data_IF_114616125097
#
_entry.id   IF_114616125097
#
_cell.length_a   1.000
_cell.length_b   1.000
_cell.length_c   1.000
_cell.angle_alpha   90.00
_cell.angle_beta   90.00
_cell.angle_gamma   90.00
#
_symmetry.space_group_name_H-M   'P 1'
#
loop_
_entity.id
_entity.type
_entity.pdbx_description
1 polymer ?
#
# COMPACT_ATOMS: atom_id res chain seq x y z
N UNK A 1 28.55 -5.26 0.34
CA UNK A 1 27.75 -5.13 -0.97
C UNK A 1 27.85 -4.02 -1.32
N UNK A 2 27.36 -3.59 -2.60
CA UNK A 2 26.99 -1.93 -3.17
C UNK A 2 25.39 -1.94 -2.26
N UNK A 3 25.46 -1.09 -1.82
CA UNK A 3 24.36 -0.64 -0.90
C UNK A 3 23.51 0.88 -1.92
N UNK A 4 22.90 0.90 -2.12
CA UNK A 4 22.15 2.20 -3.18
C UNK A 4 20.93 2.54 -2.21
N UNK A 5 20.74 3.92 -2.36
CA UNK A 5 19.76 4.49 -1.20
C UNK A 5 18.79 5.07 -2.83
N UNK A 6 17.62 4.59 -2.73
CA UNK A 6 16.71 5.02 -3.69
C UNK A 6 15.65 6.19 -3.48
N UNK A 7 15.59 6.58 -2.45
CA UNK A 7 14.93 7.88 -1.89
C UNK A 7 15.57 8.68 -1.17
N UNK A 8 15.18 10.15 -1.52
CA UNK A 8 15.97 11.12 -0.71
C UNK A 8 15.17 12.04 0.02
N UNK A 9 13.98 12.04 -0.22
CA UNK A 9 12.42 13.34 -0.30
C UNK A 9 12.31 13.37 1.47
N UNK A 10 11.81 14.56 1.85
CA UNK A 10 12.00 14.11 3.30
C UNK A 10 10.67 13.37 3.53
N UNK A 11 10.48 12.88 4.41
CA UNK A 11 9.21 11.85 4.74
C UNK A 11 9.20 10.13 5.30
N UNK A 12 8.21 9.58 5.47
CA UNK A 12 8.80 8.15 5.80
C UNK A 12 8.25 7.45 4.20
N UNK A 13 9.31 6.79 4.19
CA UNK A 13 9.06 5.63 2.93
C UNK A 13 9.11 4.24 3.42
N UNK A 14 8.66 3.33 2.78
CA UNK A 14 8.36 1.85 3.28
C UNK A 14 7.25 0.76 3.12
N UNK A 15 7.28 -0.17 3.17
CA UNK A 15 6.90 -1.40 2.77
C UNK A 15 6.71 -1.53 1.33
N UNK A 16 8.66 -1.63 1.05
CA UNK A 16 8.38 -2.07 -0.89
C UNK A 16 8.64 -2.99 -0.89
N UNK A 17 7.81 -3.37 -2.30
CA UNK A 17 7.92 -4.57 -2.99
C UNK A 17 8.44 -4.59 -4.45
N UNK A 18 9.02 -5.56 -5.28
CA UNK A 18 9.30 -5.40 -6.44
C UNK A 18 7.82 -5.97 -7.26
N UNK A 19 8.25 -5.36 -8.55
CA UNK A 19 6.77 -6.75 -9.86
C UNK A 19 7.77 -7.80 -9.82
N UNK A 20 6.67 -8.36 -10.32
CA UNK A 20 6.95 -10.10 -10.47
C UNK A 20 8.07 -9.92 -11.41
N UNK A 21 8.53 -8.78 -12.69
CA UNK A 21 9.93 -9.26 -13.12
C UNK A 21 11.06 -8.81 -12.71
N UNK A 22 10.72 -7.74 -11.45
CA UNK A 22 11.65 -7.04 -10.74
C UNK A 22 11.97 -5.68 -11.22
N UNK A 23 10.77 -5.30 -12.26
CA UNK A 23 11.50 -3.94 -13.37
C UNK A 23 10.91 -2.98 -12.01
N UNK A 24 10.31 -2.46 -11.61
CA UNK A 24 9.83 -1.66 -10.60
C UNK A 24 9.47 -2.18 -9.47
N UNK A 25 9.27 -1.04 -8.38
CA UNK A 25 9.45 -1.07 -6.99
C UNK A 25 7.87 -0.45 -7.04
N UNK A 26 7.43 -0.92 -6.28
CA UNK A 26 5.79 0.21 -4.82
C UNK A 26 5.64 -0.06 -3.74
N UNK A 27 5.55 1.62 -3.13
CA UNK A 27 5.75 1.40 -1.58
C UNK A 27 5.16 2.64 -1.10
N UNK A 28 5.00 2.34 0.04
CA UNK A 28 3.72 3.01 0.36
C UNK A 28 5.05 4.37 1.19
N UNK A 29 4.34 6.27 0.90
CA UNK A 29 5.13 7.00 1.68
C UNK A 29 4.24 8.47 1.51
N UNK A 30 5.12 8.63 3.07
CA UNK A 30 4.69 9.82 3.26
C UNK A 30 5.12 10.91 3.52
N UNK A 31 5.35 12.16 2.28
CA UNK A 31 5.97 13.14 2.33
C UNK A 31 5.47 14.69 2.47
N UNK A 32 5.99 15.23 3.47
CA UNK A 32 5.39 16.80 3.85
C UNK A 32 5.10 17.87 2.78
N UNK A 33 4.17 18.30 2.39
CA UNK A 33 3.76 18.89 1.57
C UNK A 33 3.76 20.39 1.50
N UNK A 34 4.02 20.80 2.82
CA UNK A 34 3.92 22.44 3.66
C UNK A 34 5.00 22.42 4.21
N UNK A 35 5.57 23.80 5.28
CA UNK A 35 6.58 24.01 5.91
C UNK A 35 5.72 23.76 7.24
N UNK A 36 5.00 23.97 7.77
CA UNK A 36 4.11 22.98 8.77
C UNK A 36 4.80 21.58 9.08
N UNK A 37 3.87 20.78 8.13
CA UNK A 37 4.24 19.16 8.17
C UNK A 37 6.00 18.70 8.03
N UNK A 38 6.73 19.64 7.27
CA UNK A 38 8.05 19.51 7.37
C UNK A 38 8.90 19.72 8.93
N UNK A 39 8.08 20.52 9.34
CA UNK A 39 8.18 21.27 10.50
C UNK A 39 7.49 19.92 11.95
N UNK A 40 7.04 19.29 11.50
CA UNK A 40 6.06 18.75 12.75
C UNK A 40 7.00 17.05 12.47
N UNK A 41 7.00 16.58 11.09
CA UNK A 41 7.99 15.80 10.77
C UNK A 41 9.26 15.83 11.07
N UNK A 42 10.00 16.64 11.26
CA UNK A 42 11.61 16.70 11.67
C UNK A 42 11.80 17.15 13.18
N UNK A 43 10.58 17.36 13.82
CA UNK A 43 10.15 17.37 15.41
C UNK A 43 9.90 16.00 15.95
N UNK A 44 8.97 15.17 15.24
CA UNK A 44 8.64 13.70 15.59
C UNK A 44 9.91 12.75 15.48
N UNK A 45 11.14 13.18 14.26
CA UNK A 45 12.11 12.24 13.93
C UNK A 45 13.12 12.81 15.28
N UNK A 46 13.23 13.43 15.76
CA UNK A 46 13.92 13.92 16.45
C UNK A 46 13.94 13.30 17.94
N UNK A 47 13.01 12.83 18.37
CA UNK A 47 11.99 12.43 19.18
C UNK A 47 12.44 10.24 18.76
N UNK A 48 12.72 10.31 17.11
CA UNK A 48 12.70 8.67 16.66
C UNK A 48 11.47 8.26 15.95
N UNK A 49 10.14 9.25 16.13
CA UNK A 49 8.60 9.13 16.17
C UNK A 49 8.46 9.37 14.64
N UNK A 50 7.66 8.67 13.94
CA UNK A 50 6.59 9.28 12.90
C UNK A 50 5.73 9.04 12.96
N UNK A 51 4.43 10.34 12.39
CA UNK A 51 2.88 10.16 12.23
C UNK A 51 2.46 9.48 11.18
N UNK A 52 1.96 8.51 11.14
CA UNK A 52 1.29 7.96 9.73
C UNK A 52 0.12 8.04 9.97
N UNK A 53 -0.62 9.48 9.81
CA UNK A 53 -1.63 9.92 9.73
C UNK A 53 -2.37 9.39 7.95
N UNK A 54 -0.93 9.64 7.18
CA UNK A 54 -1.55 9.96 5.55
C UNK A 54 -0.62 8.86 4.88
N UNK A 55 -0.78 7.75 4.30
CA UNK A 55 0.42 6.82 2.98
C UNK A 55 -0.47 6.77 1.91
N UNK A 56 0.59 7.73 0.91
CA UNK A 56 0.05 7.41 -0.48
C UNK A 56 0.54 5.72 -0.99
N UNK A 57 0.15 5.16 -2.27
CA UNK A 57 1.15 4.37 -2.61
C UNK A 57 1.91 5.42 -4.24
N UNK A 58 3.04 4.87 -3.68
CA UNK A 58 4.56 5.12 -5.34
C UNK A 58 4.80 4.37 -5.83
N UNK A 59 5.19 4.22 -7.04
CA UNK A 59 5.94 3.65 -7.80
C UNK A 59 7.33 3.73 -8.48
N UNK A 60 8.31 3.33 -8.60
CA UNK A 60 9.50 3.94 -9.45
C UNK A 60 9.88 2.92 -10.20
N UNK A 61 11.35 2.57 -11.01
CA UNK A 61 11.95 1.66 -11.82
C UNK A 61 13.09 1.16 -10.72
N UNK A 62 13.42 -0.07 -10.59
CA UNK A 62 14.05 -0.99 -9.92
C UNK A 62 15.82 0.52 -9.32
N UNK A 63 15.87 0.88 -10.43
CA UNK A 63 17.46 1.49 -10.40
C UNK A 63 16.56 2.77 -9.68
N UNK A 64 15.62 3.50 -9.01
CA UNK A 64 14.93 4.90 -8.69
C UNK A 64 14.79 5.69 -9.16
N UNK A 65 14.34 5.52 -10.54
CA UNK A 65 14.06 6.31 -11.25
C UNK A 65 12.83 6.44 -11.60
N UNK A 66 12.10 6.96 -12.45
CA UNK A 66 10.68 7.39 -12.56
C UNK A 66 9.52 7.58 -11.83
N UNK A 67 10.09 7.95 -10.38
CA UNK A 67 9.11 7.90 -9.05
C UNK A 67 7.88 8.62 -9.36
N UNK A 68 6.59 7.81 -9.62
CA UNK A 68 4.98 8.57 -8.96
C UNK A 68 4.27 8.29 -7.87
N UNK A 69 3.35 9.34 -7.82
CA UNK A 69 2.44 8.99 -6.93
C UNK A 69 1.20 8.29 -7.60
N UNK A 70 0.92 6.87 -7.23
CA UNK A 70 -0.51 6.46 -7.73
C UNK A 70 -1.74 7.00 -6.71
N UNK A 71 -1.64 6.98 -5.68
CA UNK A 71 -2.83 7.67 -5.20
C UNK A 71 -2.87 9.07 -4.13
N UNK A 72 -4.59 9.54 -4.48
CA UNK A 72 -4.09 10.85 -3.37
C UNK A 72 -5.60 10.72 -3.17
N UNK A 73 -6.24 10.08 -2.10
CA UNK A 73 -7.56 9.82 -1.90
C UNK A 73 -7.54 10.50 -0.39
N UNK A 74 -6.70 10.85 0.19
CA UNK A 74 -6.74 11.52 1.70
C UNK A 74 -6.95 10.00 2.90
N UNK A 75 -6.34 8.90 2.36
CA UNK A 75 -6.57 8.15 3.25
C UNK A 75 -5.62 7.51 3.56
N UNK A 76 -5.25 6.31 4.48
CA UNK A 76 -4.22 5.33 4.63
C UNK A 76 -4.22 4.26 3.57
N UNK A 77 -2.96 4.64 3.01
CA UNK A 77 -3.20 3.20 2.01
C UNK A 77 -1.83 2.62 2.46
N UNK A 78 -1.95 1.24 2.57
CA UNK A 78 -1.20 0.02 3.01
C UNK A 78 -0.63 -1.23 1.98
N UNK A 79 0.74 -1.58 2.48
CA UNK A 79 1.08 -3.07 2.09
C UNK A 79 0.53 -2.97 0.52
N UNK A 80 1.07 -2.53 -0.32
CA UNK A 80 0.97 -2.12 -1.99
C UNK A 80 1.69 -3.66 -2.82
N UNK A 81 1.25 -4.14 -3.36
CA UNK A 81 1.59 -4.99 -4.30
C UNK A 81 1.38 -5.03 -5.41
N UNK A 82 2.00 -5.19 -6.80
CA UNK A 82 1.37 -5.34 -8.20
C UNK A 82 0.74 -6.56 -8.08
N UNK A 83 -0.19 -6.17 -9.19
CA UNK A 83 -0.88 -7.80 -9.62
C UNK A 83 0.21 -8.37 -11.23
N UNK A 84 0.21 -9.45 -10.65
CA UNK A 84 0.77 -10.43 -12.23
C UNK A 84 1.42 -9.65 -13.59
N UNK A 85 0.37 -8.85 -13.69
CA UNK A 85 0.49 -8.50 -14.98
C UNK A 85 1.55 -7.03 -15.58
N UNK A 86 1.72 -6.76 -14.23
CA UNK A 86 2.42 -5.24 -13.55
C UNK A 86 1.91 -4.01 -13.81
N UNK A 87 0.81 -4.11 -14.72
CA UNK A 87 -0.01 -2.58 -14.75
C UNK A 87 -1.02 -1.90 -13.33
N UNK A 88 -1.06 -2.90 -13.03
CA UNK A 88 -1.96 -2.28 -11.59
C UNK A 88 -1.15 -3.34 -10.19
N UNK A 89 -1.69 -2.03 -9.08
CA UNK A 89 -1.56 -2.69 -7.86
C UNK A 89 -2.78 -2.84 -6.97
N UNK A 90 -2.94 -4.13 -6.60
CA UNK A 90 -3.37 -4.78 -4.96
C UNK A 90 -2.96 -3.54 -3.72
N UNK A 91 -3.70 -3.02 -2.99
CA UNK A 91 -3.10 -2.27 -1.60
C UNK A 91 -4.70 -2.15 -0.86
N UNK A 92 -4.62 -2.27 0.48
CA UNK A 92 -5.16 -2.02 1.67
C UNK A 92 -5.78 -0.49 1.97
N UNK A 93 -6.77 0.07 1.85
CA UNK A 93 -7.17 1.70 2.38
C UNK A 93 -8.33 1.44 3.68
N UNK A 94 -8.13 2.82 4.19
CA UNK A 94 -8.96 2.79 5.15
C UNK A 94 -10.07 3.90 4.63
N UNK A 95 -10.47 4.24 3.16
CA UNK A 95 -10.84 5.45 2.34
C UNK A 95 -12.32 5.19 2.74
N UNK A 96 -12.88 4.11 3.11
CA UNK A 96 -14.35 3.92 2.90
C UNK A 96 -14.66 3.92 4.60
N UNK A 97 -13.46 3.77 5.38
CA UNK A 97 -13.42 4.00 6.75
C UNK A 97 -12.66 5.14 7.21
N UNK A 98 -12.34 6.07 7.47
CA UNK A 98 -11.44 7.02 7.41
C UNK A 98 -11.47 7.63 8.97
N UNK A 99 -12.16 6.60 9.97
CA UNK A 99 -12.32 7.11 11.63
C UNK A 99 -12.47 5.64 12.41
N UNK A 100 -12.58 4.50 11.42
CA UNK A 100 -12.29 3.29 12.23
C UNK A 100 -11.27 2.60 11.89
N UNK A 101 -11.23 1.01 11.80
CA UNK A 101 -10.62 0.51 11.77
C UNK A 101 -10.55 -0.73 10.62
N UNK A 102 -11.53 -0.05 9.64
CA UNK A 102 -11.67 -1.18 8.75
C UNK A 102 -10.70 -1.00 7.55
N UNK A 103 -10.56 -1.94 6.97
CA UNK A 103 -9.60 -1.30 5.67
C UNK A 103 -10.36 -2.83 4.77
N UNK A 104 -10.51 -2.15 3.62
CA UNK A 104 -10.54 -2.77 2.54
C UNK A 104 -9.67 -2.91 1.18
N UNK A 105 -9.63 -4.02 0.38
CA UNK A 105 -8.42 -4.04 -0.40
C UNK A 105 -8.96 -3.35 -2.00
N UNK A 106 -8.19 -2.66 -2.46
CA UNK A 106 -8.30 -1.82 -3.69
C UNK A 106 -7.28 -2.46 -5.07
N UNK A 107 -7.94 -2.44 -6.17
CA UNK A 107 -6.93 -2.31 -6.80
C UNK A 107 -7.14 -0.97 -7.66
N UNK A 108 -5.78 -0.53 -8.28
CA UNK A 108 -5.63 1.00 -8.69
C UNK A 108 -4.59 0.46 -10.39
N UNK A 109 -4.70 1.38 -11.25
CA UNK A 109 -3.90 1.25 -12.22
C UNK A 109 -2.21 1.51 -11.70
N UNK A 110 -1.48 1.35 -11.69
CA UNK A 110 0.16 2.04 -11.49
C UNK A 110 0.45 3.77 -12.39
N UNK A 111 -0.71 3.88 -12.78
CA UNK A 111 -0.51 5.86 -13.49
C UNK A 111 -1.83 6.00 -12.50
N UNK A 112 -2.15 5.72 -11.82
CA UNK A 112 -3.77 6.08 -10.47
C UNK A 112 -4.69 6.05 -11.28
N UNK A 113 -5.36 5.43 -12.09
CA UNK A 113 -6.47 5.29 -13.45
C UNK A 113 -7.32 3.74 -12.86
N UNK A 114 -8.37 3.97 -12.62
CA UNK A 114 -9.21 2.49 -12.89
C UNK A 114 -9.52 2.09 -10.93
N UNK A 115 -9.16 3.19 -10.10
CA UNK A 115 -9.68 2.49 -9.21
C UNK A 115 -10.82 1.96 -8.36
N UNK A 116 -10.72 0.54 -8.43
CA UNK A 116 -11.79 -0.04 -7.68
C UNK A 116 -11.80 -0.68 -6.50
N UNK A 117 -12.64 -1.08 -5.92
CA UNK A 117 -12.92 -1.61 -4.52
C UNK A 117 -12.79 -2.92 -4.52
N UNK A 118 -12.09 -4.16 -3.71
CA UNK A 118 -11.98 -5.60 -4.44
C UNK A 118 -12.77 -6.03 -3.05
N UNK A 119 -12.88 -5.88 -2.11
CA UNK A 119 -13.30 -6.47 -1.07
C UNK A 119 -14.67 -5.44 -0.26
N UNK A 120 -15.37 -5.83 0.13
CA UNK A 120 -16.51 -4.82 1.01
C UNK A 120 -17.08 -4.84 2.60
N UNK A 121 -16.12 -6.25 3.11
CA UNK A 121 -16.43 -7.10 3.94
C UNK A 121 -16.31 -5.93 5.53
N UNK A 122 -17.94 -5.72 6.14
CA UNK A 122 -17.46 -5.09 7.61
C UNK A 122 -16.11 -4.33 8.47
N UNK A 123 -15.78 -5.69 7.78
CA UNK A 123 -14.07 -5.88 9.05
C UNK A 123 -12.85 -5.97 8.16
N UNK A 124 -11.94 -5.93 8.77
CA UNK A 124 -10.32 -5.39 8.25
C UNK A 124 -10.00 -6.37 7.48
N UNK A 125 -9.67 -6.20 6.47
CA UNK A 125 -8.56 -6.71 5.00
C UNK A 125 -7.44 -6.14 4.95
N UNK A 126 -6.16 -6.93 4.77
CA UNK A 126 -5.28 -6.62 4.55
C UNK A 126 -4.03 -7.46 3.86
N UNK A 127 -2.60 -6.50 3.57
CA UNK A 127 -1.70 -7.10 3.34
C UNK A 127 -1.85 -8.18 1.82
N UNK A 128 -2.59 -7.76 0.93
CA UNK A 128 -2.59 -8.71 0.08
C UNK A 128 -1.51 -9.32 -0.76
N UNK A 129 -1.19 -10.38 -1.48
CA UNK A 129 -0.22 -11.07 -2.34
C UNK A 129 -1.14 -12.06 -3.46
N UNK A 130 -0.65 -12.19 -4.50
CA UNK A 130 -1.11 -12.92 -5.62
C UNK A 130 -0.04 -13.99 -5.96
N UNK A 131 -0.53 -15.52 -5.73
CA UNK A 131 0.07 -16.14 -6.47
C UNK A 131 0.88 -16.10 -7.09
N UNK A 132 2.32 -16.52 -7.51
CA UNK A 132 3.05 -16.61 -8.90
C UNK A 132 2.80 -17.02 -10.34
N UNK A 133 1.44 -17.73 -10.36
CA UNK A 133 0.47 -18.12 -11.25
C UNK A 133 -0.47 -16.71 -11.50
N UNK A 134 -0.75 -16.15 -10.46
CA UNK A 134 -1.83 -15.19 -10.60
C UNK A 134 -3.68 -15.89 -10.21
N UNK A 135 -3.55 -17.03 -10.07
CA UNK A 135 -4.67 -17.66 -9.85
C UNK A 135 -5.62 -17.17 -8.11
N UNK A 136 -4.68 -17.02 -7.72
CA UNK A 136 -5.03 -17.37 -5.83
C UNK A 136 -4.61 -15.64 -5.45
N UNK A 137 -5.03 -14.99 -4.35
CA UNK A 137 -5.11 -14.04 -3.42
C UNK A 137 -5.05 -14.49 -2.11
N UNK A 138 -4.13 -14.19 -1.58
CA UNK A 138 -4.22 -14.49 -0.08
C UNK A 138 -4.18 -12.97 0.33
N UNK A 139 -4.63 -12.87 2.09
CA UNK A 139 -4.99 -11.69 2.95
C UNK A 139 -5.20 -12.36 3.71
N UNK A 140 -4.80 -10.93 4.86
CA UNK A 140 -5.14 -10.84 6.20
C UNK A 140 -6.30 -10.54 6.35
N UNK A 141 -7.24 -11.01 7.29
CA UNK A 141 -8.56 -10.62 7.39
C UNK A 141 -9.71 -10.78 8.86
N UNK A 142 -10.07 -10.23 9.77
CA UNK A 142 -11.03 -10.35 10.79
C UNK A 142 -12.62 -11.06 10.02
N UNK A 143 -12.11 -11.69 9.51
CA UNK A 143 -13.84 -12.43 8.77
C UNK A 143 -13.83 -13.17 9.57
N UNK A 144 -15.20 -14.10 10.07
CA UNK A 144 -15.50 -15.04 10.72
C UNK A 144 -14.64 -15.17 12.16
N UNK A 145 -14.07 -13.74 12.12
CA UNK A 145 -13.34 -13.96 13.48
C UNK A 145 -14.00 -14.40 14.89
N UNK A 146 -13.63 -15.08 15.71
CA UNK A 146 -14.35 -15.77 17.13
C UNK A 146 -15.00 -14.03 17.81
N UNK A 147 -14.27 -13.31 18.09
CA UNK A 147 -13.46 -12.53 18.70
C UNK A 147 -12.95 -11.16 17.99
N UNK A 148 -13.97 -9.89 18.38
CA UNK A 148 -13.21 -8.72 17.36
C UNK A 148 -11.88 -8.18 17.16
N UNK A 149 -11.04 -8.26 16.17
CA UNK A 149 -9.93 -8.14 16.34
C UNK A 149 -8.51 -9.52 15.88
N UNK A 150 -9.49 -10.55 16.30
CA UNK A 150 -8.82 -11.97 15.65
C UNK A 150 -8.30 -11.92 13.89
N UNK A 151 -7.28 -11.82 13.61
CA UNK A 151 -6.71 -11.53 12.29
C UNK A 151 -6.26 -12.92 11.69
N UNK A 152 -7.07 -13.40 10.93
CA UNK A 152 -6.68 -14.87 10.19
C UNK A 152 -6.10 -14.74 8.68
N UNK A 153 -5.43 -15.56 8.15
CA UNK A 153 -4.84 -15.51 6.79
C UNK A 153 -5.99 -16.58 6.31
N UNK A 154 -6.08 -15.81 4.80
CA UNK A 154 -7.29 -16.26 4.03
C UNK A 154 -6.61 -16.35 2.41
N UNK A 155 -7.30 -17.01 1.95
CA UNK A 155 -6.82 -17.39 0.36
C UNK A 155 -8.10 -17.65 -0.30
N UNK A 156 -8.50 -16.99 -1.44
CA UNK A 156 -8.95 -17.70 -2.10
C UNK A 156 -8.96 -18.01 -4.00
N UNK A 157 -9.43 -18.23 -4.73
CA UNK A 157 -8.93 -18.25 -6.06
C UNK A 157 -9.37 -16.83 -6.73
N UNK A 158 -8.59 -16.13 -7.68
CA UNK A 158 -8.92 -14.73 -8.14
C UNK A 158 -9.58 -15.20 -9.48
N UNK A 159 -10.89 -14.81 -9.70
CA UNK A 159 -11.49 -14.26 -11.23
C UNK A 159 -11.69 -13.20 -11.60
N UNK A 160 -11.24 -12.33 -10.99
CA UNK A 160 -10.93 -10.69 -11.27
C UNK A 160 -10.33 -10.58 -13.07
N UNK A 161 -10.77 -10.86 -14.10
CA UNK A 161 -10.43 -10.44 -15.18
C UNK A 161 -10.54 -8.89 -15.45
N UNK A 162 -9.71 -7.82 -15.11
CA UNK A 162 -9.68 -6.65 -15.81
C UNK A 162 -8.30 -6.61 -16.29
#
# INVERSE_FOLDING_TARGET
GNVVRLTEEPGYDGGAFFSYDGSRIVYRAHHPEDRAELADYRALLAEGLVRPSRMEIRVMDADGSNKRQVTDNGAANFAPYFFPDGERIIFASNMHDPRGRNFDLYAIRADGTGLTRITDHPDFDAFPMFSSDGRRLVWASNRNAAEPGDTNIFIAEWVGGL
#
